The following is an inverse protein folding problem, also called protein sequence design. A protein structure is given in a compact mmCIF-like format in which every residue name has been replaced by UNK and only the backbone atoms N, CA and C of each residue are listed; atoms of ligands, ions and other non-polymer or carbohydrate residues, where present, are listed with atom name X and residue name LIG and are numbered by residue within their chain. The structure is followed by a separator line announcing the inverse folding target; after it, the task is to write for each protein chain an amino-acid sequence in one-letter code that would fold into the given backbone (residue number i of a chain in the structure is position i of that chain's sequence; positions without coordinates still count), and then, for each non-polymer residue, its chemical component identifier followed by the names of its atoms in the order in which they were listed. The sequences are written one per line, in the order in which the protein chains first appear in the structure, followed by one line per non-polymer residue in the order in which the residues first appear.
data_IF_093358299877
#
_entry.id   IF_093358299877
#
_cell.length_a   1.000
_cell.length_b   1.000
_cell.length_c   1.000
_cell.angle_alpha   90.00
_cell.angle_beta   90.00
_cell.angle_gamma   90.00
#
_symmetry.space_group_name_H-M   'P 1'
#
loop_
_entity.id
_entity.type
_entity.pdbx_description
1 polymer ?
#
# COMPACT_ATOMS: atom_id res chain seq x y z
N UNK A 1 -2.38 -9.87 10.50
CA UNK A 1 -2.06 -9.02 11.22
C UNK A 1 -2.68 -7.45 10.68
N UNK A 2 -3.51 -6.56 11.94
CA UNK A 2 -4.15 -5.46 11.48
C UNK A 2 -2.50 -4.23 11.49
N UNK A 3 -3.04 -3.59 10.71
CA UNK A 3 -2.53 -2.58 10.48
C UNK A 3 -3.11 -1.30 10.08
N UNK A 4 -3.09 0.14 10.66
CA UNK A 4 -3.37 0.71 10.34
C UNK A 4 -2.44 2.35 9.29
N UNK A 5 -2.94 2.71 7.93
CA UNK A 5 -2.10 3.34 7.45
C UNK A 5 -2.24 4.70 7.87
N UNK A 6 -0.67 5.49 8.22
CA UNK A 6 -0.40 6.69 8.47
C UNK A 6 -1.20 7.49 7.61
N UNK A 7 -1.44 8.60 8.41
CA UNK A 7 -1.76 9.69 7.65
C UNK A 7 -0.99 10.48 6.71
N UNK A 8 -1.90 10.41 5.82
CA UNK A 8 -0.84 11.14 4.43
C UNK A 8 0.01 12.12 4.73
N UNK A 9 -0.16 13.30 5.96
CA UNK A 9 1.13 14.17 5.96
C UNK A 9 2.43 13.24 6.67
N UNK A 10 2.42 12.90 7.47
CA UNK A 10 3.59 11.56 7.86
C UNK A 10 4.13 10.55 7.07
N UNK A 11 3.47 10.02 5.59
CA UNK A 11 3.65 9.87 4.15
C UNK A 11 4.06 10.66 3.39
N UNK A 12 3.84 11.79 3.17
CA UNK A 12 4.08 12.25 2.38
C UNK A 12 5.70 13.01 3.37
N UNK A 13 5.78 12.87 4.34
CA UNK A 13 7.46 13.39 4.87
C UNK A 13 8.16 12.46 3.91
N UNK A 14 7.51 11.19 4.05
CA UNK A 14 8.69 9.51 3.84
C UNK A 14 9.42 9.86 1.97
N UNK A 15 8.62 10.81 1.47
CA UNK A 15 8.50 10.89 0.18
C UNK A 15 9.84 11.69 -0.19
N UNK A 16 10.63 11.36 -1.78
CA UNK A 16 11.10 12.59 -2.35
C UNK A 16 10.44 13.66 -3.34
N UNK A 17 11.10 14.96 -3.97
CA UNK A 17 10.11 15.47 -4.30
C UNK A 17 9.55 14.57 -5.74
N UNK A 18 9.66 13.37 -6.12
CA UNK A 18 8.78 12.76 -7.28
C UNK A 18 8.04 11.99 -6.59
N UNK A 19 7.36 12.33 -5.54
CA UNK A 19 6.11 11.38 -4.68
C UNK A 19 6.85 10.08 -4.38
N UNK A 20 8.05 9.72 -4.20
CA UNK A 20 8.36 7.99 -4.67
C UNK A 20 9.22 8.23 -3.24
N UNK A 21 9.00 6.77 -2.38
CA UNK A 21 9.51 5.78 -1.19
C UNK A 21 10.53 5.08 -1.90
N UNK A 22 11.78 4.97 -2.08
CA UNK A 22 12.82 4.09 -2.18
C UNK A 22 12.44 3.46 -3.71
N UNK A 23 11.75 4.22 -4.50
CA UNK A 23 11.17 3.36 -5.93
C UNK A 23 9.35 3.69 -6.24
N UNK A 24 9.20 3.13 -4.31
CA UNK A 24 7.65 2.93 -4.88
C UNK A 24 6.84 4.26 -4.66
N UNK A 25 5.70 4.72 -5.55
CA UNK A 25 5.37 5.74 -5.61
C UNK A 25 3.61 5.66 -4.70
N UNK A 26 3.53 6.72 -3.89
CA UNK A 26 2.45 7.00 -3.31
C UNK A 26 1.56 8.12 -4.21
N UNK A 27 0.33 7.32 -4.23
CA UNK A 27 -0.49 8.20 -4.98
C UNK A 27 -2.01 8.92 -4.72
N UNK A 28 -2.58 9.61 -5.37
CA UNK A 28 -3.68 10.23 -4.60
C UNK A 28 -4.59 9.46 -4.24
N UNK A 29 -5.27 7.92 -4.80
CA UNK A 29 -5.82 7.48 -4.54
C UNK A 29 -5.56 6.25 -3.06
N UNK A 30 -4.18 6.24 -3.58
CA UNK A 30 -3.92 5.60 -1.93
C UNK A 30 -3.86 6.53 -0.54
N UNK A 31 -3.63 7.71 -0.79
CA UNK A 31 -3.84 9.02 0.69
C UNK A 31 -5.69 8.65 0.83
N UNK A 32 -6.58 8.67 0.11
CA UNK A 32 -7.99 7.98 0.61
C UNK A 32 -7.97 7.01 0.90
N UNK A 33 -6.85 6.28 1.37
CA UNK A 33 -7.05 4.97 2.53
C UNK A 33 -6.47 5.33 3.90
N UNK A 34 -6.05 6.41 4.05
CA UNK A 34 -4.65 7.06 5.30
C UNK A 34 -5.43 7.32 6.12
N UNK A 35 -5.36 6.69 7.40
CA UNK A 35 -6.04 6.81 8.51
C UNK A 35 -7.07 5.29 8.65
N UNK A 36 -6.96 4.75 7.72
CA UNK A 36 -8.11 3.38 7.83
C UNK A 36 -6.93 2.04 8.64
N UNK A 37 -8.03 1.35 8.86
CA UNK A 37 -6.95 0.04 9.70
C UNK A 37 -7.60 -0.75 8.49
N UNK A 38 -6.38 -1.66 7.83
CA UNK A 38 -6.81 -2.58 7.08
C UNK A 38 -5.89 -3.99 7.28
N UNK A 39 -6.34 -5.20 6.75
CA UNK A 39 -5.56 -6.43 7.44
C UNK A 39 -4.65 -6.87 6.45
N UNK A 40 -2.94 -6.87 6.57
CA UNK A 40 -2.30 -7.13 5.84
C UNK A 40 -2.51 -8.79 4.80
N UNK A 41 -2.62 -8.87 4.05
CA UNK A 41 -2.73 -9.61 2.91
C UNK A 41 -1.52 -10.52 2.48
N UNK A 42 -0.90 -9.84 2.66
CA UNK A 42 0.59 -10.43 1.84
C UNK A 42 1.63 -9.57 2.65
N UNK A 43 2.91 -10.18 2.26
CA UNK A 43 4.41 -9.45 2.23
C UNK A 43 5.20 -9.76 1.40
N UNK A 44 5.53 -9.17 0.75
CA UNK A 44 6.14 -9.32 -0.72
C UNK A 44 7.30 -8.45 -1.03
N UNK A 45 8.49 -9.34 -0.81
CA UNK A 45 9.61 -9.22 -1.14
C UNK A 45 10.25 -9.99 -2.21
N UNK A 46 9.59 -10.37 -2.90
CA UNK A 46 9.76 -10.52 -4.67
C UNK A 46 8.66 -10.72 -5.53
N UNK A 47 9.03 -9.65 -6.11
CA UNK A 47 7.67 -9.78 -7.06
C UNK A 47 8.52 -9.72 -8.38
N UNK A 48 7.66 -10.52 -9.53
CA UNK A 48 7.95 -10.60 -11.12
C UNK A 48 7.99 -9.34 -11.82
N UNK A 49 9.12 -8.83 -12.58
CA UNK A 49 8.67 -7.93 -13.30
C UNK A 49 8.04 -8.41 -14.53
N UNK A 50 6.41 -8.15 -14.56
CA UNK A 50 5.50 -8.62 -15.42
C UNK A 50 6.37 -7.90 -16.98
N UNK A 51 7.04 -7.56 -17.22
CA UNK A 51 7.51 -6.87 -18.56
C UNK A 51 8.86 -7.72 -19.06
N UNK A 52 9.67 -7.88 -17.89
CA UNK A 52 10.98 -8.86 -18.41
C UNK A 52 11.20 -10.34 -17.94
N UNK A 53 9.38 -10.56 -17.21
CA UNK A 53 9.26 -12.37 -16.02
C UNK A 53 10.29 -12.08 -15.37
N UNK A 54 11.51 -11.53 -15.43
CA UNK A 54 12.65 -11.68 -13.79
C UNK A 54 12.09 -11.52 -12.70
N UNK A 55 12.19 -11.60 -11.68
CA UNK A 55 11.95 -12.30 -10.50
C UNK A 55 13.11 -10.94 -9.47
N UNK A 56 12.11 -9.72 -9.23
CA UNK A 56 12.71 -8.61 -8.66
C UNK A 56 13.20 -9.18 -7.35
N UNK A 57 14.18 -9.01 -6.56
CA UNK A 57 14.24 -8.88 -5.39
C UNK A 57 14.08 -7.62 -4.75
N UNK A 58 12.82 -7.37 -4.46
CA UNK A 58 13.01 -6.15 -3.71
C UNK A 58 13.63 -5.34 -2.11
N UNK A 59 14.37 -4.35 -2.04
CA UNK A 59 15.70 -4.16 -1.19
C UNK A 59 14.61 -3.96 0.17
N UNK A 60 13.12 -3.46 -0.07
CA UNK A 60 12.90 -3.34 1.03
C UNK A 60 11.46 -3.80 0.45
N UNK A 61 10.68 -4.81 1.52
CA UNK A 61 9.18 -5.45 1.40
C UNK A 61 8.47 -4.62 1.49
N UNK A 62 7.08 -4.98 0.33
CA UNK A 62 6.07 -4.35 0.18
C UNK A 62 4.99 -5.27 0.98
N UNK A 63 3.97 -4.48 0.98
CA UNK A 63 2.74 -5.26 1.89
C UNK A 63 1.65 -5.10 1.07
N UNK A 64 1.46 -6.05 1.04
CA UNK A 64 -0.56 -6.24 0.25
C UNK A 64 -1.42 -6.29 1.44
N UNK A 65 -2.50 -5.09 1.41
CA UNK A 65 -3.33 -5.19 2.24
C UNK A 65 -5.07 -5.78 1.58
N UNK A 66 -5.41 -6.10 2.85
CA UNK A 66 -7.03 -7.11 1.99
C UNK A 66 -8.00 -5.94 2.25
N UNK A 67 -9.01 -5.72 1.26
CA UNK A 67 -9.72 -4.80 1.20
C UNK A 67 -9.73 -3.68 0.99
N UNK A 68 -8.62 -3.29 0.14
CA UNK A 68 -8.29 -1.99 -0.67
C UNK A 68 -8.30 -2.20 -1.13
N UNK A 69 -9.11 -2.95 -2.71
CA UNK A 69 -9.94 -2.85 -4.18
C UNK A 69 -10.00 -1.37 -4.42
N UNK A 70 -9.43 -0.83 -5.36
CA UNK A 70 -10.35 0.43 -6.10
C UNK A 70 -11.51 -0.09 -6.52
N UNK A 71 -12.05 1.08 -5.85
CA UNK A 71 -13.91 1.06 -6.29
C UNK A 71 -14.28 1.12 -7.81
N UNK A 72 -13.32 1.52 -8.52
CA UNK A 72 -13.47 1.61 -10.13
C UNK A 72 -14.58 2.56 -9.88
N UNK A 73 -15.12 3.62 -9.66
CA UNK A 73 -15.59 4.78 -9.35
C UNK A 73 -15.68 6.00 -10.64
N UNK A 74 -14.88 6.17 -11.29
CA UNK A 74 -14.51 6.82 -12.43
C UNK A 74 -14.02 6.90 -13.89
N UNK A 75 -13.47 5.80 -13.83
CA UNK A 75 -13.22 5.79 -15.40
C UNK A 75 -13.27 4.36 -15.66
N UNK A 76 -13.51 3.64 -16.86
CA UNK A 76 -13.63 2.85 -17.72
C UNK A 76 -12.86 1.31 -17.73
N UNK A 77 -13.14 -0.01 -17.53
CA UNK A 77 -12.42 -0.79 -17.85
C UNK A 77 -11.17 -1.03 -17.49
N UNK A 78 -10.79 -0.89 -16.19
CA UNK A 78 -9.02 -1.46 -15.82
C UNK A 78 -9.55 -3.13 -15.56
N UNK A 79 -8.81 -3.84 -16.14
CA UNK A 79 -8.90 -5.21 -16.12
C UNK A 79 -8.08 -6.05 -15.08
N UNK A 80 -7.04 -5.21 -14.34
CA UNK A 80 -6.60 -5.19 -13.30
C UNK A 80 -6.70 -4.49 -12.18
N UNK A 81 -7.41 -5.15 -11.46
CA UNK A 81 -7.74 -5.05 -10.09
C UNK A 81 -5.87 -4.25 -9.38
N UNK A 82 -5.62 -2.95 -9.48
CA UNK A 82 -4.98 -2.54 -8.76
C UNK A 82 -4.56 -2.87 -7.27
N UNK A 83 -3.45 -4.01 -7.20
CA UNK A 83 -3.29 -3.65 -5.63
C UNK A 83 -2.34 -2.70 -5.10
N UNK A 84 -2.56 -1.77 -4.51
CA UNK A 84 -1.88 -0.86 -4.02
C UNK A 84 -0.43 -1.54 -3.23
N UNK A 85 1.18 -1.46 -3.77
CA UNK A 85 1.53 -1.78 -2.47
C UNK A 85 1.95 -0.64 -1.82
N UNK A 86 2.28 -1.30 -0.20
CA UNK A 86 2.34 -0.29 0.62
C UNK A 86 3.75 -0.44 1.52
N UNK A 87 4.99 0.32 1.89
CA UNK A 87 5.68 0.52 3.06
C UNK A 87 5.38 0.21 4.22
N UNK A 88 5.99 -0.66 4.80
CA UNK A 88 5.94 -1.15 6.37
C UNK A 88 6.12 0.60 7.25
N UNK A 89 6.84 1.54 6.89
CA UNK A 89 7.04 2.80 7.10
C UNK A 89 5.51 3.54 7.34
N UNK A 90 4.90 3.30 6.03
CA UNK A 90 3.44 3.93 6.05
C UNK A 90 2.86 3.07 7.19
N UNK A 91 2.91 2.30 7.86
CA UNK A 91 1.80 1.31 8.40
C UNK A 91 2.33 1.02 10.20
N UNK A 92 0.98 1.50 10.94
CA UNK A 92 1.30 1.18 12.04
C UNK A 92 0.51 -0.39 12.71
N UNK A 93 1.60 -0.91 13.11
CA UNK A 93 0.83 -2.69 13.70
C UNK A 93 -0.95 -2.11 14.41
N UNK A 94 -1.34 -2.43 14.25
CA UNK A 94 -2.05 -2.38 15.46
C UNK A 94 -2.45 -3.72 16.28
N UNK A 95 -2.86 -3.70 17.60
CA UNK A 95 -2.64 -5.02 19.05
C UNK A 95 -4.05 -5.76 18.45
N UNK A 96 -4.46 -7.00 19.07
CA UNK A 96 -5.61 -7.61 18.82
C UNK A 96 -6.60 -7.43 19.73
N UNK A 97 -6.63 -5.87 20.37
CA UNK A 97 -7.85 -5.83 20.75
C UNK A 97 -8.10 -4.09 20.75
N UNK A 98 -7.51 -3.27 19.80
CA UNK A 98 -7.91 -2.17 19.56
C UNK A 98 -8.65 -2.26 17.96
N UNK A 99 -8.83 -3.04 17.76
CA UNK A 99 -9.61 -3.17 16.22
C UNK A 99 -11.13 -2.85 16.05
N UNK A 100 -11.59 -2.23 17.90
CA UNK A 100 -13.34 -1.94 17.58
C UNK A 100 -13.42 -0.43 17.84
N UNK A 101 -14.05 0.08 16.93
CA UNK A 101 -14.82 1.28 16.65
C UNK A 101 -14.93 2.16 15.69
N UNK A 102 -15.67 1.46 14.82
CA UNK A 102 -16.89 2.49 13.66
C UNK A 102 -16.39 2.09 12.33
#
# INVERSE_FOLDING_TARGET
ELVRIRPKEEILDTLNDSLLNRGLGFEEEMARYCGRTARVRARVERCLDERTGRMLSMKSPCIVLDDLVCEGVYNASCPREFVPFWREIWLERVPPGDGDGR
#
